data_IF_772655127268
#
_entry.id   IF_772655127268
#
_cell.length_a   1.000
_cell.length_b   1.000
_cell.length_c   1.000
_cell.angle_alpha   90.00
_cell.angle_beta   90.00
_cell.angle_gamma   90.00
#
_symmetry.space_group_name_H-M   'P 1'
#
loop_
_entity.id
_entity.type
_entity.pdbx_description
1 polymer ?
#
# COMPACT_ATOMS: atom_id res chain seq x y z
N UNK A 1 -28.36 72.75 41.43
CA UNK A 1 -27.06 72.38 41.11
C UNK A 1 -26.61 71.13 41.61
N UNK A 2 -26.79 70.19 41.44
CA UNK A 2 -26.95 68.78 42.52
C UNK A 2 -25.23 68.12 41.60
N UNK A 3 -23.96 68.11 42.22
CA UNK A 3 -23.27 67.06 41.40
C UNK A 3 -23.26 65.60 42.33
N UNK A 4 -23.50 64.45 41.91
CA UNK A 4 -23.33 63.24 42.56
C UNK A 4 -21.93 62.82 42.88
N UNK A 5 -21.86 62.28 43.91
CA UNK A 5 -20.48 62.08 43.55
C UNK A 5 -19.99 60.59 43.21
N UNK A 6 -19.40 60.60 42.30
CA UNK A 6 -18.87 59.47 41.41
C UNK A 6 -18.14 58.47 42.32
N UNK A 7 -18.65 57.01 42.75
CA UNK A 7 -17.69 56.11 43.46
C UNK A 7 -17.39 55.63 42.89
N UNK A 8 -15.55 56.13 43.07
CA UNK A 8 -14.66 55.64 43.03
C UNK A 8 -14.31 53.81 43.54
N UNK A 9 -15.32 52.52 42.93
CA UNK A 9 -15.04 51.75 43.33
C UNK A 9 -13.52 51.66 43.44
N UNK A 10 -12.46 51.06 43.62
CA UNK A 10 -11.36 50.45 43.39
C UNK A 10 -10.98 49.35 43.63
N UNK A 11 -10.78 48.35 42.89
CA UNK A 11 -10.47 47.48 42.64
C UNK A 11 -10.23 46.63 43.99
N UNK A 12 -10.89 45.26 44.41
CA UNK A 12 -11.41 44.54 45.44
C UNK A 12 -9.97 43.36 45.39
N UNK A 13 -9.04 43.67 46.18
CA UNK A 13 -7.92 42.38 45.95
C UNK A 13 -8.68 41.04 45.41
N UNK A 14 -9.87 40.97 45.92
CA UNK A 14 -10.71 39.71 45.68
C UNK A 14 -11.07 39.35 43.94
N UNK A 15 -11.37 40.61 43.62
CA UNK A 15 -11.69 40.39 41.86
C UNK A 15 -10.38 40.17 41.37
N UNK A 16 -9.25 40.88 41.37
CA UNK A 16 -8.17 40.34 40.90
C UNK A 16 -7.31 38.83 40.96
N UNK A 17 -8.24 38.06 42.26
CA UNK A 17 -7.89 36.48 42.33
C UNK A 17 -8.81 35.74 41.70
N UNK A 18 -10.10 36.53 41.48
CA UNK A 18 -11.07 35.82 40.94
C UNK A 18 -10.48 36.17 39.48
N UNK A 19 -10.10 36.90 38.70
CA UNK A 19 -9.62 37.34 37.08
C UNK A 19 -8.61 36.51 36.85
N UNK A 20 -7.76 36.35 37.95
CA UNK A 20 -6.42 35.30 37.56
C UNK A 20 -6.93 33.95 37.36
N UNK A 21 -7.62 33.31 38.68
CA UNK A 21 -7.87 32.29 38.92
C UNK A 21 -9.08 31.58 37.72
N UNK A 22 -9.52 32.54 36.99
CA UNK A 22 -10.35 32.35 35.64
C UNK A 22 -9.64 32.25 34.15
N UNK A 23 -8.25 33.26 34.49
CA UNK A 23 -7.68 33.05 33.65
C UNK A 23 -6.62 32.27 33.32
N UNK A 24 -6.21 31.47 34.80
CA UNK A 24 -5.23 30.19 34.86
C UNK A 24 -6.45 29.21 34.37
N UNK A 25 -7.73 29.19 34.55
CA UNK A 25 -8.47 28.41 34.17
C UNK A 25 -8.95 27.55 32.40
N UNK A 26 -8.85 28.85 32.34
CA UNK A 26 -9.12 29.20 30.75
C UNK A 26 -7.72 28.86 29.78
N UNK A 27 -6.66 29.51 30.31
CA UNK A 27 -5.30 28.59 29.69
C UNK A 27 -5.10 27.12 29.72
N UNK A 28 -5.34 26.25 30.87
CA UNK A 28 -5.62 25.23 30.76
C UNK A 28 -6.64 24.31 29.95
N UNK A 29 -7.55 25.06 29.87
CA UNK A 29 -8.45 24.32 28.88
C UNK A 29 -7.94 24.67 27.23
N UNK A 30 -7.45 26.08 26.91
CA UNK A 30 -6.89 25.86 25.63
C UNK A 30 -5.94 25.19 25.46
N UNK A 31 -4.63 25.09 26.74
CA UNK A 31 -3.65 24.18 26.40
C UNK A 31 -4.51 22.77 26.53
N UNK A 32 -4.99 22.15 26.66
CA UNK A 32 -5.67 20.76 26.50
C UNK A 32 -6.19 20.45 25.40
N UNK A 33 -7.23 21.43 24.54
CA UNK A 33 -7.51 21.62 23.32
C UNK A 33 -6.77 21.23 22.19
N UNK A 34 -5.45 22.13 22.69
CA UNK A 34 -4.12 22.25 21.63
C UNK A 34 -3.73 20.96 21.66
N UNK A 35 -3.37 20.73 22.63
CA UNK A 35 -2.95 18.87 22.93
C UNK A 35 -3.81 17.72 22.36
N UNK A 36 -4.98 17.87 22.11
CA UNK A 36 -6.27 16.88 21.87
C UNK A 36 -5.85 17.41 20.63
N UNK A 37 -6.06 18.31 19.58
CA UNK A 37 -5.83 18.87 18.40
C UNK A 37 -4.98 18.37 17.74
N UNK A 38 -3.99 18.52 18.39
CA UNK A 38 -2.56 18.10 17.70
C UNK A 38 -2.02 16.33 17.55
N UNK A 39 -2.81 15.62 18.57
CA UNK A 39 -3.14 14.43 18.63
C UNK A 39 -3.98 13.57 18.01
N UNK A 40 -4.73 13.94 17.43
CA UNK A 40 -6.40 13.84 16.41
C UNK A 40 -5.62 13.92 14.83
N UNK A 41 -4.83 14.95 14.68
CA UNK A 41 -4.25 15.22 13.78
C UNK A 41 -3.15 14.56 13.25
N UNK A 42 -2.20 13.91 14.07
CA UNK A 42 -1.68 13.17 13.32
C UNK A 42 -1.57 11.28 13.76
N UNK A 43 -2.69 11.05 13.68
CA UNK A 43 -3.67 10.06 14.09
C UNK A 43 -4.15 10.19 12.39
N UNK A 44 -4.78 10.77 12.43
CA UNK A 44 -5.24 11.34 11.17
C UNK A 44 -4.23 11.07 9.44
N UNK A 45 -3.37 11.32 9.62
CA UNK A 45 -1.99 11.23 8.82
C UNK A 45 -1.55 9.75 8.77
N UNK A 46 -1.42 9.67 9.88
CA UNK A 46 -0.98 8.14 9.69
C UNK A 46 -1.90 7.04 8.82
N UNK A 47 -2.66 7.30 9.43
CA UNK A 47 -4.19 6.25 8.40
C UNK A 47 -4.22 6.78 7.10
N UNK A 48 -3.82 7.85 6.59
CA UNK A 48 -3.69 8.57 5.05
C UNK A 48 -2.56 7.85 4.25
N UNK A 49 -1.53 7.88 5.01
CA UNK A 49 0.05 7.34 4.65
C UNK A 49 -0.54 5.34 4.43
N UNK A 50 -0.67 5.59 5.35
CA UNK A 50 -0.88 3.94 5.52
C UNK A 50 -1.87 3.57 3.75
N UNK A 51 -2.94 4.27 3.71
CA UNK A 51 -3.97 4.00 2.62
C UNK A 51 -3.76 4.10 1.47
N UNK A 52 -2.78 5.61 1.80
CA UNK A 52 -2.17 5.93 0.07
C UNK A 52 -0.99 4.92 -0.59
N UNK A 53 -0.43 4.09 0.15
CA UNK A 53 0.35 3.42 -0.35
C UNK A 53 -0.13 1.95 -0.63
N UNK A 54 -1.10 1.52 0.31
CA UNK A 54 -2.35 0.39 -0.44
C UNK A 54 -2.54 0.90 -1.75
N UNK A 55 -3.34 2.24 -1.86
CA UNK A 55 -4.26 1.74 -3.39
C UNK A 55 -2.43 2.08 -4.62
N UNK A 56 -1.64 2.66 -4.00
CA UNK A 56 -0.28 2.20 -5.16
C UNK A 56 0.32 1.76 -5.06
N UNK A 57 0.14 0.14 -4.34
CA UNK A 57 0.50 -1.10 -4.49
C UNK A 57 -0.40 -2.08 -5.08
N UNK A 58 -2.07 -1.76 -5.02
CA UNK A 58 -2.96 -2.19 -5.98
C UNK A 58 -2.73 -1.74 -7.41
N UNK A 59 -2.71 -0.62 -7.81
CA UNK A 59 -2.27 -0.32 -9.29
C UNK A 59 -1.46 -0.94 -9.74
N UNK A 60 -0.31 -0.54 -9.21
CA UNK A 60 0.87 -1.42 -9.46
C UNK A 60 1.21 -3.16 -9.49
N UNK A 61 0.52 -3.58 -8.75
CA UNK A 61 0.12 -5.25 -8.85
C UNK A 61 -1.15 -5.41 -10.00
N UNK A 62 -1.87 -4.43 -10.36
CA UNK A 62 -2.61 -4.61 -11.33
C UNK A 62 -1.80 -4.55 -12.61
N UNK A 63 -1.20 -3.23 -12.93
CA UNK A 63 -0.36 -3.16 -14.05
C UNK A 63 0.66 -4.33 -14.28
N UNK A 64 0.93 -4.54 -13.72
CA UNK A 64 2.19 -5.76 -13.73
C UNK A 64 0.85 -7.13 -14.12
N UNK A 65 0.61 -7.98 -13.48
CA UNK A 65 -0.73 -8.69 -14.02
C UNK A 65 -0.95 -8.56 -15.83
N UNK A 66 -1.60 -7.09 -15.36
CA UNK A 66 -2.48 -6.74 -17.13
C UNK A 66 -1.33 -7.10 -18.11
N UNK A 67 -0.08 -6.76 -17.63
CA UNK A 67 0.91 -6.78 -18.87
C UNK A 67 1.82 -7.95 -18.74
N UNK A 68 1.41 -8.73 -18.08
CA UNK A 68 1.89 -10.26 -18.05
C UNK A 68 2.02 -10.83 -19.50
N UNK A 69 3.58 -10.89 -19.80
CA UNK A 69 3.80 -11.76 -21.05
C UNK A 69 2.95 -13.57 -20.92
N UNK A 70 2.32 -13.93 -22.43
CA UNK A 70 1.76 -14.89 -22.31
C UNK A 70 2.91 -16.32 -22.53
N UNK A 71 4.26 -15.91 -23.17
CA UNK A 71 5.19 -16.32 -23.21
C UNK A 71 4.65 -16.52 -24.98
N UNK A 72 5.72 -17.72 -25.54
CA UNK A 72 5.14 -18.41 -27.23
C UNK A 72 5.58 -19.57 -26.70
N UNK A 73 5.23 -20.64 -28.17
CA UNK A 73 5.96 -21.85 -27.77
C UNK A 73 7.19 -22.18 -28.24
N UNK A 74 8.02 -21.33 -28.28
CA UNK A 74 9.79 -21.17 -28.21
C UNK A 74 9.85 -21.23 -26.70
N UNK A 75 9.98 -19.90 -25.92
CA UNK A 75 10.39 -19.72 -24.61
C UNK A 75 9.78 -20.55 -23.98
N UNK A 76 8.46 -20.98 -23.86
CA UNK A 76 7.86 -22.09 -23.09
C UNK A 76 7.34 -21.05 -21.79
N UNK A 77 6.74 -21.86 -20.57
CA UNK A 77 5.67 -20.51 -19.88
C UNK A 77 6.24 -19.37 -19.12
N UNK A 78 6.52 -18.63 -19.45
CA UNK A 78 6.82 -17.42 -19.17
C UNK A 78 5.69 -16.97 -17.40
N UNK A 79 4.57 -17.42 -17.47
CA UNK A 79 4.18 -17.73 -16.52
C UNK A 79 3.73 -18.41 -16.01
N UNK A 80 3.99 -18.35 -14.44
CA UNK A 80 3.85 -19.87 -13.47
C UNK A 80 3.44 -19.16 -12.33
N UNK A 81 2.16 -20.02 -11.77
CA UNK A 81 1.28 -19.07 -10.98
C UNK A 81 1.09 -20.62 -9.76
N UNK A 82 1.32 -20.40 -8.28
CA UNK A 82 1.46 -21.39 -6.98
C UNK A 82 0.55 -20.93 -6.66
N UNK A 83 0.13 -21.34 -5.48
CA UNK A 83 -1.29 -21.21 -4.51
C UNK A 83 -0.42 -19.99 -3.55
N UNK A 84 0.73 -19.97 -3.35
CA UNK A 84 1.75 -18.82 -2.20
C UNK A 84 2.40 -17.45 -3.37
N UNK A 85 2.26 -17.52 -4.10
CA UNK A 85 3.11 -17.13 -5.41
C UNK A 85 3.27 -17.18 -6.54
N UNK A 86 3.45 -16.51 -7.36
CA UNK A 86 4.06 -16.13 -8.76
C UNK A 86 5.26 -15.70 -9.46
N UNK A 87 5.42 -16.33 -10.71
CA UNK A 87 6.57 -15.48 -11.44
C UNK A 87 5.73 -15.44 -13.09
N UNK A 88 6.43 -14.49 -13.72
CA UNK A 88 5.57 -14.19 -14.53
C UNK A 88 7.07 -13.33 -15.41
N UNK A 89 7.20 -13.15 -16.87
CA UNK A 89 7.73 -12.45 -17.58
C UNK A 89 6.77 -10.62 -17.84
N UNK A 90 7.46 -9.90 -18.03
CA UNK A 90 6.78 -8.62 -18.67
C UNK A 90 7.23 -7.49 -18.78
N UNK A 91 6.78 -6.26 -19.24
CA UNK A 91 7.50 -4.56 -18.92
C UNK A 91 8.07 -4.72 -17.47
N UNK A 92 9.08 -4.20 -17.28
CA UNK A 92 9.81 -3.69 -15.52
C UNK A 92 9.10 -2.34 -15.56
N UNK A 93 8.16 -2.31 -14.62
CA UNK A 93 7.49 -1.21 -13.74
C UNK A 93 7.67 0.09 -14.32
N UNK A 94 8.10 1.31 -14.33
CA UNK A 94 9.00 2.55 -14.72
C UNK A 94 9.43 2.59 -12.95
N UNK A 95 8.93 2.69 -12.11
CA UNK A 95 8.98 2.59 -10.70
C UNK A 95 10.08 2.00 -10.01
N UNK A 96 10.20 0.61 -11.24
CA UNK A 96 11.19 -0.48 -10.86
C UNK A 96 12.82 -0.15 -11.35
N UNK A 97 12.67 0.19 -13.10
CA UNK A 97 13.48 0.45 -13.67
C UNK A 97 13.05 1.52 -14.11
N UNK A 98 14.06 2.28 -14.85
CA UNK A 98 13.91 4.10 -15.93
C UNK A 98 13.99 3.62 -17.03
N UNK A 99 14.33 2.54 -17.66
CA UNK A 99 14.62 1.70 -19.11
C UNK A 99 13.62 1.88 -19.77
N UNK A 100 12.75 2.34 -20.62
CA UNK A 100 11.71 2.63 -21.64
C UNK A 100 12.13 0.89 -21.86
N UNK A 101 11.00 0.79 -22.26
CA UNK A 101 10.96 -1.09 -22.80
C UNK A 101 11.46 -1.90 -22.42
N UNK A 102 11.76 -1.87 -21.25
CA UNK A 102 12.63 -3.15 -20.40
C UNK A 102 11.99 -4.23 -20.31
N UNK A 103 12.36 -5.36 -20.34
CA UNK A 103 11.32 -6.63 -19.71
C UNK A 103 12.20 -7.32 -19.08
N UNK A 104 11.26 -7.60 -17.90
CA UNK A 104 11.75 -8.06 -16.57
C UNK A 104 11.13 -9.56 -16.18
N UNK A 105 12.06 -10.66 -15.64
CA UNK A 105 11.42 -11.70 -14.75
C UNK A 105 11.19 -11.14 -12.89
N UNK A 106 9.73 -11.19 -12.98
CA UNK A 106 9.01 -11.30 -12.07
C UNK A 106 8.82 -12.20 -11.01
N UNK A 107 9.01 -12.28 -9.71
CA UNK A 107 8.67 -13.14 -8.47
C UNK A 107 7.98 -12.04 -7.24
N UNK A 108 6.90 -12.41 -7.38
CA UNK A 108 5.66 -12.12 -6.56
C UNK A 108 5.56 -13.37 -5.36
N UNK A 109 6.13 -13.00 -4.16
CA UNK A 109 5.74 -13.93 -2.82
C UNK A 109 5.65 -13.51 -1.56
N UNK A 110 5.16 -14.05 -0.66
CA UNK A 110 6.32 -13.86 0.90
C UNK A 110 7.22 -14.05 1.38
N UNK A 111 8.15 -13.45 1.65
CA UNK A 111 9.08 -14.11 2.58
C UNK A 111 8.89 -14.20 4.03
N UNK A 112 10.35 -15.51 4.99
CA UNK A 112 10.15 -15.65 5.90
C UNK A 112 9.36 -14.79 6.93
N UNK A 113 9.78 -13.50 6.72
CA UNK A 113 9.87 -12.74 7.65
C UNK A 113 8.34 -11.56 7.54
N UNK A 114 7.42 -12.17 6.97
CA UNK A 114 6.00 -11.95 6.43
C UNK A 114 6.80 -10.24 5.80
N UNK A 115 6.91 -10.62 4.90
CA UNK A 115 7.10 -9.21 3.82
C UNK A 115 6.45 -9.97 2.72
N UNK A 116 5.97 -9.37 2.10
CA UNK A 116 5.52 -9.07 0.41
C UNK A 116 6.36 -8.55 0.09
N UNK A 117 7.17 -9.28 -1.14
CA UNK A 117 8.34 -8.87 -1.71
C UNK A 117 8.02 -8.96 -3.39
N UNK A 118 8.73 -8.26 -4.38
CA UNK A 118 8.58 -8.91 -5.45
C UNK A 118 9.83 -8.61 -5.96
N UNK A 119 10.97 -9.36 -6.47
CA UNK A 119 11.88 -9.68 -6.83
C UNK A 119 12.05 -10.09 -8.45
N UNK A 120 12.60 -8.93 -8.69
CA UNK A 120 12.81 -8.40 -10.25
C UNK A 120 14.32 -8.93 -11.26
N UNK A 121 14.29 -10.20 -12.18
CA UNK A 121 16.01 -9.05 -12.84
C UNK A 121 15.61 -8.90 -14.30
N UNK A 122 15.97 -7.98 -14.63
CA UNK A 122 16.16 -7.44 -16.06
C UNK A 122 16.69 -8.53 -17.09
N UNK A 123 15.95 -8.56 -17.54
CA UNK A 123 15.57 -9.75 -19.11
C UNK A 123 16.56 -8.96 -19.85
N UNK A 124 17.95 -9.69 -20.19
CA UNK A 124 18.58 -9.46 -21.12
C UNK A 124 18.99 -10.30 -22.15
N UNK A 125 18.73 -10.51 -23.59
CA UNK A 125 18.59 -11.33 -24.81
C UNK A 125 20.47 -12.36 -24.99
N UNK A 126 20.98 -11.39 -24.58
CA UNK A 126 22.56 -10.80 -25.18
C UNK A 126 23.87 -11.00 -24.13
N UNK A 127 23.73 -11.03 -22.76
CA UNK A 127 24.88 -10.72 -22.35
C UNK A 127 24.92 -11.45 -20.87
N UNK A 128 25.96 -12.16 -20.96
CA UNK A 128 26.30 -12.95 -19.69
C UNK A 128 27.25 -12.04 -18.57
N UNK A 129 27.53 -11.95 -17.63
CA UNK A 129 26.38 -12.63 -16.43
C UNK A 129 25.24 -11.66 -16.45
N UNK A 130 23.96 -12.55 -16.16
CA UNK A 130 23.22 -11.72 -16.03
C UNK A 130 22.77 -11.00 -14.78
N UNK A 131 22.02 -9.92 -15.04
CA UNK A 131 21.86 -8.83 -14.09
C UNK A 131 21.68 -9.64 -12.64
N UNK A 132 21.97 -9.23 -11.60
CA UNK A 132 21.65 -9.84 -10.09
C UNK A 132 20.32 -9.19 -9.77
N UNK A 133 19.28 -10.43 -9.07
CA UNK A 133 17.80 -10.28 -8.73
C UNK A 133 18.08 -8.73 -7.88
N UNK A 134 17.10 -7.68 -8.39
CA UNK A 134 16.67 -7.11 -7.25
C UNK A 134 15.74 -6.97 -6.31
N UNK A 135 15.55 -6.73 -5.22
CA UNK A 135 14.83 -7.02 -3.92
C UNK A 135 13.72 -6.16 -3.57
N UNK A 136 12.27 -5.81 -4.14
CA UNK A 136 11.70 -4.49 -3.44
C UNK A 136 10.57 -5.01 -2.23
N UNK A 137 10.50 -4.52 -1.39
CA UNK A 137 9.46 -4.64 0.04
C UNK A 137 8.32 -3.92 -0.73
N UNK A 138 7.35 -4.53 -0.75
CA UNK A 138 6.02 -4.41 -1.43
C UNK A 138 5.30 -3.61 0.02
N UNK A 139 5.08 -4.31 0.64
CA UNK A 139 3.96 -4.08 1.90
C UNK A 139 4.93 -5.39 3.24
N UNK A 140 4.63 -4.76 4.32
CA UNK A 140 5.11 -5.61 5.62
C UNK A 140 3.74 -5.89 6.54
N UNK A 141 4.30 -6.67 7.06
CA UNK A 141 2.87 -7.09 7.88
C UNK A 141 2.22 -8.46 6.93
N UNK A 142 2.52 -8.64 6.14
CA UNK A 142 1.56 -10.05 5.39
C UNK A 142 1.74 -11.20 5.76
N UNK A 143 0.67 -11.62 6.27
CA UNK A 143 0.97 -13.36 6.49
C UNK A 143 0.78 -14.23 5.81
N UNK A 144 0.15 -13.87 4.67
CA UNK A 144 0.11 -14.60 3.23
C UNK A 144 -0.43 -13.86 2.02
N UNK A 145 0.42 -14.61 1.13
CA UNK A 145 -0.43 -14.37 -0.10
C UNK A 145 -0.91 -15.47 -0.73
N UNK A 146 -2.78 -15.66 -1.22
CA UNK A 146 -3.40 -16.30 -1.65
C UNK A 146 -3.71 -16.38 -3.17
N UNK A 147 -3.38 -16.60 -4.23
CA UNK A 147 -3.08 -16.74 -5.66
C UNK A 147 -4.15 -18.00 -5.91
N UNK A 148 -5.20 -17.27 -6.88
CA UNK A 148 -6.04 -18.29 -7.67
C UNK A 148 -6.17 -17.74 -9.14
N UNK A 149 -6.25 -18.84 -10.53
CA UNK A 149 -5.83 -18.59 -11.41
C UNK A 149 -7.68 -19.32 -12.05
N UNK A 150 -8.11 -18.31 -12.90
CA UNK A 150 -9.18 -18.65 -13.44
C UNK A 150 -8.78 -19.32 -14.75
N UNK A 151 -9.47 -20.52 -15.39
CA UNK A 151 -9.37 -21.47 -16.70
C UNK A 151 -11.22 -22.34 -16.37
N UNK A 152 -11.27 -22.53 -17.67
CA UNK A 152 -12.29 -23.59 -18.27
C UNK A 152 -13.54 -23.55 -17.24
N UNK A 153 -14.06 -22.28 -16.60
CA UNK A 153 -14.96 -22.10 -16.14
C UNK A 153 -14.95 -22.55 -14.59
N UNK A 154 -13.79 -22.76 -13.67
CA UNK A 154 -13.56 -23.01 -12.82
C UNK A 154 -12.21 -22.28 -12.23
N UNK A 155 -12.02 -22.05 -10.63
CA UNK A 155 -10.88 -21.41 -10.05
C UNK A 155 -9.83 -22.85 -9.69
N UNK A 156 -8.45 -22.18 -10.12
CA UNK A 156 -7.79 -23.51 -9.51
C UNK A 156 -6.76 -22.59 -8.96
N UNK A 157 -5.38 -23.29 -8.02
CA UNK A 157 -4.75 -22.94 -7.53
C UNK A 157 -3.29 -22.43 -8.16
N UNK A 158 -3.11 -23.68 -8.86
CA UNK A 158 -1.87 -23.67 -9.49
C UNK A 158 -1.88 -23.31 -11.00
N UNK A 159 -1.18 -22.71 -11.67
CA UNK A 159 -1.18 -22.32 -12.80
C UNK A 159 0.20 -22.84 -14.08
N UNK A 160 0.16 -23.46 -15.21
CA UNK A 160 1.42 -23.76 -15.74
C UNK A 160 0.79 -24.22 -17.38
N UNK A 161 1.50 -22.76 -18.18
CA UNK A 161 1.09 -23.44 -19.83
C UNK A 161 1.18 -22.58 -20.28
N UNK A 162 1.45 -22.43 -21.59
CA UNK A 162 1.88 -21.97 -23.06
C UNK A 162 0.85 -20.02 -23.38
N UNK A 163 -0.05 -20.65 -22.12
CA UNK A 163 -1.09 -19.43 -22.03
C UNK A 163 -1.30 -18.90 -20.54
N UNK A 164 -1.91 -17.70 -20.74
CA UNK A 164 -2.26 -16.71 -19.75
C UNK A 164 -3.51 -17.05 -18.99
N UNK A 165 -4.03 -17.44 -17.70
CA UNK A 165 -5.06 -17.49 -17.46
C UNK A 165 -6.15 -16.63 -17.67
N UNK A 166 -7.13 -17.18 -17.45
CA UNK A 166 -8.31 -16.08 -18.20
C UNK A 166 -8.64 -14.75 -16.74
N UNK A 167 -8.54 -15.53 -15.77
CA UNK A 167 -8.38 -14.21 -14.36
C UNK A 167 -7.39 -14.72 -13.41
N UNK A 168 -6.63 -13.56 -13.13
CA UNK A 168 -5.59 -13.89 -11.46
C UNK A 168 -6.37 -13.01 -10.73
N UNK A 169 -6.87 -14.08 -9.51
CA UNK A 169 -7.23 -13.40 -8.25
C UNK A 169 -5.62 -13.20 -7.32
N UNK A 170 -5.55 -12.53 -6.81
CA UNK A 170 -4.47 -12.40 -5.65
C UNK A 170 -5.19 -11.95 -4.36
N UNK A 171 -5.34 -12.64 -2.84
CA UNK A 171 -5.68 -12.32 -1.61
C UNK A 171 -4.09 -12.05 -0.89
N UNK A 172 -4.24 -10.91 -0.25
CA UNK A 172 -3.38 -11.06 0.68
C UNK A 172 -3.98 -11.19 2.40
N UNK A 173 -3.67 -12.03 2.91
CA UNK A 173 -4.00 -12.41 4.49
C UNK A 173 -2.68 -11.50 5.83
N UNK A 174 -3.81 -10.59 6.57
CA UNK A 174 -2.78 -9.93 7.80
C UNK A 174 -2.91 -10.83 8.80
N UNK A 175 -2.43 -10.81 9.74
CA UNK A 175 -1.96 -11.57 10.51
C UNK A 175 -3.54 -10.87 11.94
N UNK A 176 -3.95 -11.76 12.41
CA UNK A 176 -4.89 -11.43 13.82
C UNK A 176 -4.49 -10.38 14.42
N UNK A 177 -5.31 -9.55 14.79
CA UNK A 177 -5.43 -8.02 15.21
C UNK A 177 -4.92 -7.10 13.98
N UNK A 178 -4.23 -7.08 12.98
CA UNK A 178 -4.50 -6.07 11.80
C UNK A 178 -5.75 -6.00 11.44
N UNK A 179 -5.82 -4.22 11.74
CA UNK A 179 -6.89 -3.60 10.84
C UNK A 179 -6.77 -2.96 9.73
N UNK A 180 -5.84 -3.65 8.81
CA UNK A 180 -5.38 -3.11 7.19
C UNK A 180 -6.77 -4.42 6.96
N UNK A 181 -7.72 -3.77 6.00
CA UNK A 181 -8.08 -4.39 5.00
C UNK A 181 -8.09 -4.48 3.57
N UNK A 182 -7.84 -4.84 2.88
CA UNK A 182 -7.42 -5.20 1.09
C UNK A 182 -8.40 -6.03 0.55
N UNK A 183 -8.59 -5.33 -0.58
CA UNK A 183 -9.91 -6.11 -1.29
C UNK A 183 -9.19 -7.53 -2.71
N UNK A 184 -10.00 -8.01 -2.66
CA UNK A 184 -9.49 -9.11 -3.83
C UNK A 184 -9.03 -8.65 -4.75
N UNK A 185 -7.79 -8.96 -5.58
CA UNK A 185 -7.29 -8.22 -6.56
C UNK A 185 -7.69 -9.03 -7.91
N UNK A 186 -9.10 -8.86 -8.86
CA UNK A 186 -9.02 -9.50 -9.59
C UNK A 186 -9.06 -8.74 -11.63
N UNK A 187 -7.81 -9.78 -11.73
CA UNK A 187 -7.29 -8.93 -13.10
C UNK A 187 -7.24 -10.19 -14.33
N UNK A 188 -7.93 -9.86 -15.10
CA UNK A 188 -7.66 -10.29 -17.03
C UNK A 188 -6.88 -9.87 -17.38
N UNK A 189 -5.48 -10.80 -17.41
CA UNK A 189 -4.26 -10.09 -18.24
C UNK A 189 -4.63 -9.74 -19.66
N UNK A 190 -4.35 -8.86 -20.23
CA UNK A 190 -4.65 -8.17 -21.60
C UNK A 190 -3.70 -8.95 -23.09
N UNK A 191 -2.90 -9.31 -22.90
CA UNK A 191 -1.90 -9.99 -23.33
C UNK A 191 -2.28 -11.52 -23.70
N UNK A 192 -3.03 -12.20 -24.23
CA UNK A 192 -3.39 -13.25 -24.52
C UNK A 192 -3.14 -13.07 -26.49
N UNK A 193 -2.16 -13.60 -27.10
CA UNK A 193 -1.89 -13.68 -28.32
C UNK A 193 -3.30 -14.68 -28.94
N UNK A 194 -4.62 -13.94 -29.11
CA UNK A 194 -5.52 -14.60 -30.04
C UNK A 194 -4.84 -15.48 -30.85
N UNK A 195 -5.38 -16.81 -31.11
CA UNK A 195 -4.57 -17.83 -32.27
C UNK A 195 -5.27 -17.18 -33.77
#
# INVERSE_FOLDING_TARGET
>A
MSRRPQSEQGFTLLEMLIALTVFALLLVVLRQGFDAATRVFERQRMALSAQGDLGSLDRLLRQILAHADPGNTEAGPLFVGQAHGLVLRGPAPRALDDRPDGRADLRLSVAEDHRLVLIWTPHRHVIEPAPPPQTRLLLDGVARLDCSYYSDGHWNTTWYGSRLPALVKLRLVFPPGDSRHWPDIVVAPLLDPRP
#
